data_IF_119671497973
#
_entry.id   IF_119671497973
#
_cell.length_a   1.000
_cell.length_b   1.000
_cell.length_c   1.000
_cell.angle_alpha   90.00
_cell.angle_beta   90.00
_cell.angle_gamma   90.00
#
_symmetry.space_group_name_H-M   'P 1'
#
loop_
_entity.id
_entity.type
_entity.pdbx_description
1 polymer ?
#
# COMPACT_ATOMS: atom_id res chain seq x y z
N UNK A 1 1.54 18.35 35.76
CA UNK A 1 2.12 17.22 35.46
C UNK A 1 1.75 16.66 34.00
N UNK A 2 0.08 17.25 33.22
CA UNK A 2 -0.21 16.88 32.25
C UNK A 2 0.49 17.55 31.01
N UNK A 3 0.63 19.10 31.20
CA UNK A 3 1.13 19.09 30.36
C UNK A 3 2.39 19.66 29.41
N UNK A 4 3.40 18.87 31.15
CA UNK A 4 4.87 17.71 31.02
C UNK A 4 4.71 16.61 29.99
N UNK A 5 3.90 16.33 30.43
CA UNK A 5 3.76 14.62 29.90
C UNK A 5 3.25 14.67 28.21
N UNK A 6 2.17 15.68 28.03
CA UNK A 6 2.06 16.29 26.37
C UNK A 6 2.82 16.57 25.73
N UNK A 7 4.29 17.75 26.40
CA UNK A 7 5.09 17.89 25.25
C UNK A 7 6.22 16.75 25.03
N UNK A 8 6.42 16.15 25.99
CA UNK A 8 7.90 14.69 25.71
C UNK A 8 6.77 13.98 24.79
N UNK A 9 5.48 13.38 25.15
CA UNK A 9 4.98 12.87 24.21
C UNK A 9 4.87 13.30 22.72
N UNK A 10 4.75 14.92 22.44
CA UNK A 10 4.96 15.45 20.85
C UNK A 10 6.23 15.39 20.74
N UNK A 11 7.07 16.03 21.50
CA UNK A 11 8.54 15.81 20.58
C UNK A 11 9.14 14.41 20.41
N UNK A 12 8.69 12.95 21.12
CA UNK A 12 8.92 12.18 20.90
C UNK A 12 8.31 11.87 19.31
N UNK A 13 6.92 12.06 19.58
CA UNK A 13 6.17 11.73 17.99
C UNK A 13 6.68 12.28 16.69
N UNK A 14 7.39 13.86 17.05
CA UNK A 14 7.97 14.42 15.98
C UNK A 14 8.86 13.89 15.55
N UNK A 15 9.56 13.29 16.29
CA UNK A 15 11.03 12.42 15.75
C UNK A 15 10.65 11.09 15.56
N UNK A 16 9.84 10.49 15.22
CA UNK A 16 9.49 9.29 15.21
C UNK A 16 8.75 9.30 13.64
N UNK A 17 8.05 10.26 13.53
CA UNK A 17 7.31 10.65 12.41
C UNK A 17 8.49 11.35 11.28
N UNK A 18 8.94 12.32 11.71
CA UNK A 18 9.45 12.82 10.91
C UNK A 18 11.18 12.39 10.54
N UNK A 19 11.35 11.77 11.20
CA UNK A 19 13.02 11.32 10.75
C UNK A 19 12.86 9.84 10.31
N UNK A 20 12.51 9.05 11.71
CA UNK A 20 12.69 7.78 11.58
C UNK A 20 11.51 7.02 10.47
N UNK A 21 10.43 7.69 10.64
CA UNK A 21 9.48 6.99 9.77
C UNK A 21 9.94 6.90 8.38
N UNK A 22 10.24 8.63 7.94
CA UNK A 22 10.40 9.02 6.41
C UNK A 22 12.02 8.26 6.18
N UNK A 23 12.88 8.21 6.73
CA UNK A 23 14.09 7.13 6.70
C UNK A 23 14.06 6.08 6.67
N UNK A 24 12.89 4.97 6.96
CA UNK A 24 12.21 3.93 7.22
C UNK A 24 11.68 3.36 5.92
N UNK A 25 10.58 4.44 5.78
CA UNK A 25 9.98 3.98 4.47
C UNK A 25 10.40 3.86 2.80
N UNK A 26 11.34 5.17 3.12
CA UNK A 26 12.10 5.75 1.81
C UNK A 26 13.31 4.41 1.71
N UNK A 27 14.02 4.31 2.56
CA UNK A 27 14.81 3.08 2.92
C UNK A 27 14.42 1.81 2.14
N UNK A 28 13.51 1.73 3.05
CA UNK A 28 12.73 0.11 2.85
C UNK A 28 11.71 0.10 1.15
N UNK A 29 11.27 1.06 1.10
CA UNK A 29 11.05 0.77 -0.61
C UNK A 29 12.38 1.21 -1.46
N UNK A 30 13.53 1.70 -1.34
CA UNK A 30 14.88 1.67 -2.12
C UNK A 30 15.03 0.06 -2.09
N UNK A 31 14.86 -0.29 -1.10
CA UNK A 31 15.55 -1.83 -0.85
C UNK A 31 14.77 -2.57 -2.25
N UNK A 32 13.59 -2.75 -1.26
CA UNK A 32 12.40 -3.50 -2.63
C UNK A 32 12.67 -3.34 -3.95
N UNK A 33 12.81 -1.77 -3.96
CA UNK A 33 12.84 -1.60 -5.85
C UNK A 33 13.89 -1.83 -5.79
N UNK A 34 15.27 -1.73 -5.43
CA UNK A 34 15.99 -2.60 -6.17
C UNK A 34 16.10 -4.48 -5.66
N UNK A 35 15.91 -4.95 -5.18
CA UNK A 35 15.54 -6.24 -4.89
C UNK A 35 14.61 -6.82 -5.60
N UNK A 36 13.61 -5.92 -6.41
CA UNK A 36 12.44 -6.56 -7.38
C UNK A 36 13.27 -5.83 -9.10
N UNK A 37 14.35 -5.02 -8.55
CA UNK A 37 14.94 -4.91 -10.12
C UNK A 37 13.89 -3.85 -11.12
N UNK A 38 13.60 -2.78 -10.38
CA UNK A 38 12.33 -1.64 -10.25
C UNK A 38 10.83 -2.22 -11.30
N UNK A 39 10.47 -3.32 -10.43
CA UNK A 39 9.36 -4.11 -11.17
C UNK A 39 7.87 -3.30 -11.43
N UNK A 40 8.12 -2.04 -10.30
CA UNK A 40 6.95 -0.86 -10.96
C UNK A 40 7.25 -0.20 -12.58
N UNK A 41 8.68 -0.21 -12.91
CA UNK A 41 8.09 0.02 -14.13
C UNK A 41 8.18 -0.84 -15.36
N UNK A 42 9.10 -1.80 -14.73
CA UNK A 42 8.97 -3.18 -15.80
C UNK A 42 7.89 -3.55 -15.96
N UNK A 43 7.05 -3.86 -15.07
CA UNK A 43 5.91 -4.87 -15.19
C UNK A 43 4.84 -4.18 -15.14
N UNK A 44 4.53 -2.56 -15.45
CA UNK A 44 3.78 -1.24 -15.25
C UNK A 44 2.66 -1.72 -16.46
N UNK A 45 3.15 -1.92 -17.46
CA UNK A 45 2.29 -2.03 -18.95
C UNK A 45 1.36 -3.77 -18.66
N UNK A 46 2.15 -4.27 -18.68
CA UNK A 46 1.46 -5.72 -18.26
C UNK A 46 0.34 -5.75 -17.31
N UNK A 47 0.95 -4.95 -15.94
CA UNK A 47 -0.46 -5.18 -15.08
C UNK A 47 -1.87 -4.08 -15.51
N UNK A 48 -1.49 -2.88 -16.32
CA UNK A 48 -2.19 -2.27 -16.65
C UNK A 48 -3.12 -3.48 -17.70
N UNK A 49 -2.64 -3.36 -18.51
CA UNK A 49 -3.25 -4.58 -19.25
C UNK A 49 -4.01 -5.53 -18.92
N UNK A 50 -3.29 -6.31 -17.96
CA UNK A 50 -4.56 -7.23 -16.61
C UNK A 50 -5.34 -6.75 -16.39
N UNK A 51 -4.95 -5.59 -15.74
CA UNK A 51 -6.63 -5.23 -14.90
C UNK A 51 -7.68 -4.29 -16.31
N UNK A 52 -7.09 -3.70 -16.95
CA UNK A 52 -8.07 -2.68 -18.27
C UNK A 52 -8.48 -3.96 -19.55
N UNK A 53 -7.63 -5.39 -19.69
CA UNK A 53 -8.08 -5.79 -20.69
C UNK A 53 -8.81 -7.14 -20.53
N UNK A 54 -8.82 -7.42 -19.10
CA UNK A 54 -10.10 -8.95 -19.19
C UNK A 54 -11.32 -7.45 -18.31
N UNK A 55 -11.73 -6.80 -18.27
CA UNK A 55 -12.91 -6.04 -17.70
C UNK A 55 -14.01 -6.71 -18.42
N UNK A 56 -14.39 -7.89 -17.72
CA UNK A 56 -15.76 -8.79 -17.99
C UNK A 56 -16.67 -7.82 -16.76
N UNK A 57 -17.22 -6.93 -17.08
CA UNK A 57 -18.26 -6.39 -16.32
C UNK A 57 -19.70 -7.39 -16.12
N UNK A 58 -19.68 -8.17 -16.52
CA UNK A 58 -20.59 -9.25 -16.65
C UNK A 58 -19.77 -10.36 -15.98
N UNK A 59 -20.36 -10.38 -14.75
CA UNK A 59 -19.78 -11.57 -13.79
C UNK A 59 -19.64 -13.18 -14.61
N UNK A 60 -18.71 -13.42 -15.46
CA UNK A 60 -18.33 -14.50 -16.05
C UNK A 60 -17.56 -15.35 -14.64
N UNK A 61 -18.67 -16.74 -14.69
CA UNK A 61 -18.06 -17.80 -13.48
C UNK A 61 -16.41 -18.25 -14.22
N UNK A 62 -15.12 -17.39 -13.49
CA UNK A 62 -14.15 -17.88 -13.17
C UNK A 62 -14.28 -18.86 -12.01
N UNK A 63 -14.10 -20.24 -12.33
CA UNK A 63 -14.36 -21.44 -11.26
C UNK A 63 -13.04 -20.93 -10.31
N UNK A 64 -13.58 -20.39 -9.18
CA UNK A 64 -12.44 -20.16 -8.18
C UNK A 64 -12.05 -19.11 -7.54
N UNK A 65 -12.36 -17.78 -8.25
CA UNK A 65 -11.80 -16.98 -7.61
C UNK A 65 -11.97 -15.44 -8.08
N UNK A 66 -11.67 -14.07 -7.44
CA UNK A 66 -12.08 -12.98 -7.74
C UNK A 66 -11.42 -12.74 -9.27
N UNK A 67 -11.92 -11.77 -9.97
CA UNK A 67 -11.68 -11.07 -11.01
C UNK A 67 -10.77 -10.33 -10.79
N UNK A 68 -9.35 -10.02 -11.55
CA UNK A 68 -8.12 -9.30 -11.34
C UNK A 68 -8.63 -8.27 -10.97
N UNK A 69 -9.62 -7.53 -11.84
CA UNK A 69 -10.22 -6.02 -11.29
C UNK A 69 -10.99 -5.88 -10.28
N UNK A 70 -11.86 -7.09 -10.11
CA UNK A 70 -12.41 -6.93 -8.31
C UNK A 70 -11.48 -7.11 -7.26
N UNK A 71 -10.15 -7.85 -7.14
CA UNK A 71 -8.91 -7.61 -6.50
C UNK A 71 -8.70 -6.39 -6.30
N UNK A 72 -8.40 -5.59 -7.57
CA UNK A 72 -7.79 -4.13 -6.98
C UNK A 72 -9.12 -3.25 -7.02
N UNK A 73 -10.16 -3.81 -6.88
CA UNK A 73 -11.53 -2.40 -6.79
C UNK A 73 -11.34 -3.03 -4.97
N UNK A 74 -11.05 -4.07 -4.38
CA UNK A 74 -11.13 -4.54 -2.89
C UNK A 74 -10.03 -3.65 -2.30
N UNK A 75 -8.61 -3.82 -2.62
CA UNK A 75 -7.50 -3.69 -2.37
C UNK A 75 -7.64 -1.97 -1.97
N UNK A 76 -8.12 -1.09 -3.05
CA UNK A 76 -7.97 0.14 -3.15
C UNK A 76 -9.04 0.56 -1.97
N UNK A 77 -10.53 -0.31 -2.15
CA UNK A 77 -11.39 0.03 -1.22
C UNK A 77 -10.69 0.03 0.33
N UNK A 78 -9.84 -0.57 0.69
CA UNK A 78 -9.63 -0.80 1.71
C UNK A 78 -8.07 -0.38 2.07
N UNK A 79 -7.51 0.10 1.09
CA UNK A 79 -6.83 1.40 1.55
C UNK A 79 -6.82 2.46 1.28
N UNK A 80 -8.16 2.79 0.60
CA UNK A 80 -8.29 4.42 1.06
C UNK A 80 -9.42 4.87 2.00
N UNK A 81 -8.79 5.28 3.06
CA UNK A 81 -9.36 5.01 4.22
C UNK A 81 -9.68 7.20 4.21
N UNK A 82 -10.42 7.70 4.90
CA UNK A 82 -10.77 8.93 5.12
C UNK A 82 -9.69 9.79 5.81
N UNK A 83 -8.49 8.88 6.52
CA UNK A 83 -7.22 9.52 6.92
C UNK A 83 -6.08 10.11 5.67
N UNK A 84 -6.47 8.86 4.30
CA UNK A 84 -5.70 9.86 3.37
C UNK A 84 -5.88 10.86 2.52
N UNK A 85 -7.17 11.23 2.97
CA UNK A 85 -7.77 12.39 2.13
C UNK A 85 -7.79 13.84 3.33
N UNK A 86 -7.76 13.61 4.39
CA UNK A 86 -7.50 14.81 5.43
C UNK A 86 -5.67 14.88 5.44
N UNK A 87 -5.02 13.87 5.23
CA UNK A 87 -3.38 13.70 5.51
C UNK A 87 -3.23 14.85 4.29
N UNK A 88 -3.86 14.37 2.51
CA UNK A 88 -3.49 14.90 1.47
C UNK A 88 -3.84 16.53 1.58
N UNK A 89 -4.93 16.80 2.00
CA UNK A 89 -5.19 17.97 2.46
C UNK A 89 -4.34 18.56 3.17
N UNK A 90 -4.12 18.36 4.58
CA UNK A 90 -3.98 19.13 5.52
C UNK A 90 -1.64 19.41 5.49
N UNK A 91 -1.30 18.15 4.00
CA UNK A 91 -0.35 18.52 3.48
C UNK A 91 0.21 19.73 2.27
N UNK A 92 -1.27 19.45 1.70
CA UNK A 92 -1.06 20.51 0.69
C UNK A 92 -1.41 21.92 1.44
N UNK A 93 -2.23 22.61 2.66
CA UNK A 93 -2.00 23.22 3.44
C UNK A 93 -1.41 23.61 4.02
N UNK A 94 -0.09 22.80 4.06
CA UNK A 94 1.21 23.26 5.19
C UNK A 94 2.21 23.26 4.02
N UNK A 95 2.54 22.85 3.18
CA UNK A 95 3.67 22.64 2.01
C UNK A 95 3.37 23.00 0.91
N UNK A 96 1.91 23.24 0.22
CA UNK A 96 1.48 23.89 -0.80
C UNK A 96 1.68 22.93 -1.78
N UNK A 97 1.95 24.10 -3.59
CA UNK A 97 1.86 22.39 -4.04
C UNK A 97 3.11 21.66 -3.93
N UNK A 98 4.03 21.79 -3.70
CA UNK A 98 5.16 21.50 -3.88
C UNK A 98 5.25 19.91 -2.61
N UNK A 99 3.97 19.99 -2.03
CA UNK A 99 3.64 18.63 -1.43
C UNK A 99 3.32 17.71 -2.52
N UNK A 100 2.38 18.03 -3.37
CA UNK A 100 1.47 17.12 -4.25
C UNK A 100 3.19 16.19 -5.00
N UNK A 101 4.42 16.57 -5.30
CA UNK A 101 5.47 16.55 -5.62
C UNK A 101 6.54 15.41 -5.02
N UNK A 102 6.50 15.75 -3.65
CA UNK A 102 7.26 14.91 -2.42
C UNK A 102 5.77 13.56 -2.60
N UNK A 103 4.58 13.84 -2.21
CA UNK A 103 3.85 12.57 -2.55
C UNK A 103 3.69 11.89 -3.67
N UNK A 104 4.10 11.86 -5.00
CA UNK A 104 4.62 11.28 -6.02
C UNK A 104 5.51 10.66 -5.49
N UNK A 105 6.67 11.20 -4.98
CA UNK A 105 7.94 10.09 -4.95
C UNK A 105 7.60 9.03 -3.67
N UNK A 106 7.17 9.62 -2.55
CA UNK A 106 7.12 8.39 -1.86
C UNK A 106 5.99 7.21 -2.36
N UNK A 107 5.00 7.68 -2.94
CA UNK A 107 3.71 6.76 -3.69
C UNK A 107 4.89 5.72 -4.52
N UNK A 108 5.72 6.09 -5.44
CA UNK A 108 6.48 5.62 -5.92
C UNK A 108 7.36 4.32 -5.64
N UNK A 109 8.07 4.95 -4.49
CA UNK A 109 8.79 3.82 -3.15
C UNK A 109 7.94 3.03 -2.52
N UNK A 110 6.85 3.53 -2.29
CA UNK A 110 5.33 2.58 -1.81
C UNK A 110 4.88 1.61 -2.37
N UNK A 111 4.98 1.46 -3.80
CA UNK A 111 4.32 0.38 -5.05
C UNK A 111 5.25 -0.55 -4.20
N UNK A 112 6.56 -0.31 -4.49
CA UNK A 112 7.38 -2.05 -4.21
C UNK A 112 6.96 -2.13 -3.08
N UNK A 113 7.00 -1.65 -1.70
CA UNK A 113 6.39 -1.92 -0.70
C UNK A 113 5.14 -2.90 -0.87
N UNK A 114 3.71 -2.28 -1.34
CA UNK A 114 2.72 -2.92 -1.39
C UNK A 114 2.70 -4.39 -2.67
N UNK A 115 3.94 -3.95 -3.28
CA UNK A 115 4.36 -5.47 -4.42
C UNK A 115 4.63 -6.64 -3.28
N UNK A 116 5.49 -6.38 -2.45
CA UNK A 116 6.44 -6.56 -1.69
C UNK A 116 4.98 -7.97 -0.60
N UNK A 117 4.56 -7.58 -0.13
CA UNK A 117 3.07 -7.22 0.41
C UNK A 117 2.74 -8.40 -0.39
N UNK A 118 2.05 -8.05 -1.33
CA UNK A 118 1.03 -8.92 -2.12
C UNK A 118 1.70 -10.70 -2.47
N UNK A 119 3.18 -10.33 -2.98
CA UNK A 119 3.55 -11.37 -3.03
C UNK A 119 3.61 -12.41 -2.07
N UNK A 120 4.22 -11.59 -0.82
CA UNK A 120 3.91 -12.50 0.97
C UNK A 120 2.72 -13.23 0.94
N UNK A 121 1.71 -12.59 0.81
CA UNK A 121 0.28 -12.51 0.89
C UNK A 121 -0.10 -13.81 -0.30
N UNK A 122 0.29 -14.15 -1.24
CA UNK A 122 0.28 -15.27 -2.13
C UNK A 122 1.12 -16.13 -1.91
N UNK A 123 2.18 -16.20 -1.46
CA UNK A 123 2.90 -17.11 -0.93
C UNK A 123 2.44 -17.96 0.24
N UNK A 124 2.18 -17.48 1.28
CA UNK A 124 1.69 -17.48 2.87
C UNK A 124 -0.03 -17.74 2.62
N UNK A 125 -0.87 -17.93 1.71
CA UNK A 125 -2.02 -18.46 0.93
C UNK A 125 -2.29 -19.68 1.65
N UNK A 126 -3.44 -19.94 2.14
CA UNK A 126 -4.01 -21.63 2.86
C UNK A 126 -4.89 -21.55 1.80
N UNK A 127 -5.04 -22.24 0.58
CA UNK A 127 -7.07 -22.86 0.26
C UNK A 127 -7.31 -24.04 0.87
N UNK A 128 -8.51 -23.65 1.90
CA UNK A 128 -9.21 -24.36 2.74
C UNK A 128 -9.89 -25.03 1.27
N UNK A 129 -10.96 -26.29 1.82
CA UNK A 129 -11.56 -27.12 0.85
C UNK A 129 -13.06 -26.38 0.42
N UNK A 130 -13.13 -25.19 1.17
CA UNK A 130 -14.53 -24.38 0.57
C UNK A 130 -14.21 -23.37 -0.20
N UNK A 131 -12.86 -23.05 -0.70
CA UNK A 131 -12.57 -22.14 -1.89
C UNK A 131 -12.30 -20.87 -1.20
N UNK A 132 -12.61 -20.85 0.24
CA UNK A 132 -12.33 -19.65 0.88
C UNK A 132 -10.50 -19.19 1.33
N UNK A 133 -10.04 -18.45 0.76
CA UNK A 133 -8.54 -17.64 0.65
C UNK A 133 -8.44 -17.52 2.55
N UNK A 134 -8.06 -17.60 2.88
CA UNK A 134 -7.88 -17.14 4.39
C UNK A 134 -6.07 -17.11 4.31
N UNK A 135 -5.38 -15.94 4.92
CA UNK A 135 -4.35 -15.99 5.34
C UNK A 135 -4.23 -17.11 6.70
N UNK A 136 -3.09 -17.69 7.10
CA UNK A 136 -2.91 -18.25 8.59
C UNK A 136 -3.25 -18.00 9.26
N UNK A 137 -4.03 -18.33 10.15
CA UNK A 137 -4.37 -16.91 10.99
C UNK A 137 -3.14 -17.74 12.54
N UNK A 138 -2.41 -16.63 13.68
CA UNK A 138 -1.53 -16.93 14.25
C UNK A 138 -2.27 -18.58 15.18
N UNK A 139 -3.44 -18.53 15.27
CA UNK A 139 -4.04 -19.34 16.06
C UNK A 139 -4.50 -21.14 15.33
N UNK A 140 -3.79 -21.19 13.94
CA UNK A 140 -3.91 -22.27 13.78
C UNK A 140 -2.22 -22.94 13.29
#
# INVERSE_FOLDING_TARGET
MEAALLNIVQKINGYLSDYILIILLVGAGLYFSIRTRFVQVRCFGEGMRRVFGNINLHGGKQQGGFSSFQALATAIAAQVGTGNIVGACGAILIGGPGAIFWMWIIAFFGMATIYAEAVLAQETRVVNACLLYTSPSPRD
#
